data_IF_602118150954
#
_entry.id   IF_602118150954
#
_cell.length_a   1.000
_cell.length_b   1.000
_cell.length_c   1.000
_cell.angle_alpha   90.00
_cell.angle_beta   90.00
_cell.angle_gamma   90.00
#
_symmetry.space_group_name_H-M   'P 1'
#
loop_
_entity.id
_entity.type
_entity.pdbx_description
1 polymer ?
#
# COMPACT_ATOMS: atom_id res chain seq x y z
N UNK A 1 67.02 33.20 -75.85
CA UNK A 1 65.48 33.86 -76.28
C UNK A 1 64.53 32.73 -75.37
N UNK A 2 64.09 32.97 -74.51
CA UNK A 2 62.27 33.20 -74.29
C UNK A 2 61.99 31.58 -73.72
N UNK A 3 61.96 31.46 -72.75
CA UNK A 3 60.87 30.45 -72.06
C UNK A 3 61.11 29.85 -70.77
N UNK A 4 60.60 30.14 -69.44
CA UNK A 4 60.10 29.75 -68.16
C UNK A 4 58.57 30.11 -68.33
N UNK A 5 57.42 28.90 -67.93
CA UNK A 5 56.78 29.42 -66.81
C UNK A 5 56.46 28.52 -65.88
N UNK A 6 57.04 29.08 -64.23
CA UNK A 6 56.74 28.18 -63.42
C UNK A 6 55.87 27.98 -62.68
N UNK A 7 55.72 26.46 -62.34
CA UNK A 7 54.71 25.96 -61.91
C UNK A 7 53.92 26.80 -60.35
N UNK A 8 52.74 26.49 -60.43
CA UNK A 8 51.96 26.77 -58.72
C UNK A 8 50.84 25.42 -58.38
N UNK A 9 50.54 24.97 -58.12
CA UNK A 9 50.04 23.74 -57.63
C UNK A 9 48.80 24.45 -56.78
N UNK A 10 47.39 24.60 -57.04
CA UNK A 10 46.72 24.94 -56.69
C UNK A 10 45.40 24.08 -55.98
N UNK A 11 45.67 23.60 -54.95
CA UNK A 11 44.83 22.69 -54.33
C UNK A 11 43.10 22.85 -53.60
N UNK A 12 42.29 22.77 -55.11
CA UNK A 12 40.79 22.99 -54.66
C UNK A 12 39.84 21.86 -54.36
N UNK A 13 40.03 20.75 -53.05
CA UNK A 13 39.70 20.25 -52.96
C UNK A 13 37.98 20.16 -52.80
N UNK A 14 36.99 19.22 -53.51
CA UNK A 14 35.50 19.30 -53.71
C UNK A 14 35.08 18.50 -52.04
N UNK A 15 34.04 19.66 -51.11
CA UNK A 15 33.76 19.53 -50.22
C UNK A 15 32.46 18.72 -50.75
N UNK A 16 32.15 17.36 -50.72
CA UNK A 16 30.54 17.28 -50.99
C UNK A 16 30.34 17.09 -49.01
N UNK A 17 29.67 17.76 -49.22
CA UNK A 17 28.94 17.72 -47.90
C UNK A 17 27.25 17.16 -48.02
N UNK A 18 27.62 15.74 -47.86
CA UNK A 18 26.27 15.03 -47.54
C UNK A 18 25.56 15.56 -46.49
N UNK A 19 23.94 16.55 -46.59
CA UNK A 19 23.29 16.51 -45.81
C UNK A 19 22.99 15.28 -45.60
N UNK A 20 22.70 15.19 -44.58
CA UNK A 20 22.16 13.93 -43.72
C UNK A 20 20.54 14.60 -43.39
N UNK A 21 19.49 14.60 -43.98
CA UNK A 21 18.34 14.31 -43.85
C UNK A 21 17.87 13.75 -42.63
N UNK A 22 17.94 14.37 -41.36
CA UNK A 22 17.74 13.20 -40.06
C UNK A 22 16.23 14.16 -40.04
N UNK A 23 15.37 12.55 -39.67
CA UNK A 23 14.14 13.02 -39.62
C UNK A 23 13.75 13.65 -38.82
N UNK A 24 13.44 14.69 -38.61
CA UNK A 24 12.53 15.75 -37.61
C UNK A 24 11.45 15.21 -36.89
N UNK A 25 11.67 15.46 -35.25
CA UNK A 25 10.58 15.20 -34.44
C UNK A 25 8.99 15.86 -35.22
N UNK A 26 9.05 16.78 -35.79
CA UNK A 26 7.89 17.74 -36.19
C UNK A 26 7.53 17.04 -37.46
N UNK A 27 8.38 16.58 -38.34
CA UNK A 27 8.18 15.24 -40.01
C UNK A 27 6.90 13.94 -39.25
N UNK A 28 7.23 13.44 -37.92
CA UNK A 28 6.05 12.58 -37.68
C UNK A 28 4.50 12.91 -37.39
N UNK A 29 4.01 12.23 -38.01
CA UNK A 29 2.46 12.17 -38.25
C UNK A 29 1.87 12.30 -36.56
N UNK A 30 0.56 13.08 -36.36
CA UNK A 30 0.06 13.24 -35.66
C UNK A 30 -0.35 12.63 -34.53
N UNK A 31 -0.70 11.08 -34.86
CA UNK A 31 -1.22 10.12 -34.30
C UNK A 31 0.15 9.90 -33.46
N UNK A 32 1.49 9.49 -34.12
CA UNK A 32 2.18 8.99 -32.98
C UNK A 32 3.07 10.31 -32.13
N UNK A 33 2.65 11.47 -32.46
CA UNK A 33 3.20 12.07 -31.75
C UNK A 33 2.06 12.44 -30.68
N UNK A 34 0.42 12.36 -30.62
CA UNK A 34 -0.53 11.90 -29.49
C UNK A 34 0.41 10.72 -28.95
N UNK A 35 0.90 9.35 -29.67
CA UNK A 35 1.22 8.44 -28.53
C UNK A 35 2.31 8.92 -27.96
N UNK A 36 3.51 9.75 -28.45
CA UNK A 36 4.44 10.25 -27.54
C UNK A 36 3.99 11.16 -26.14
N UNK A 37 3.37 12.09 -26.59
CA UNK A 37 2.48 12.57 -25.68
C UNK A 37 1.62 12.30 -24.85
N UNK A 38 1.58 10.59 -24.62
CA UNK A 38 0.15 10.01 -23.83
C UNK A 38 0.78 9.13 -23.22
N UNK A 39 2.21 9.29 -23.26
CA UNK A 39 3.10 8.52 -22.43
C UNK A 39 4.51 9.49 -21.53
N UNK A 40 4.10 10.47 -21.58
CA UNK A 40 4.45 11.69 -20.38
C UNK A 40 3.60 11.57 -19.36
N UNK A 41 3.90 12.19 -18.51
CA UNK A 41 3.26 12.60 -17.31
C UNK A 41 2.81 13.80 -17.99
N UNK A 42 1.34 14.42 -17.38
CA UNK A 42 0.68 15.84 -17.78
C UNK A 42 1.75 17.00 -18.02
N UNK A 43 2.65 16.99 -16.86
CA UNK A 43 3.41 17.78 -16.69
C UNK A 43 4.14 18.24 -17.84
N UNK A 44 4.83 17.18 -18.32
CA UNK A 44 5.82 16.98 -19.63
C UNK A 44 5.21 17.12 -20.69
N UNK A 45 4.30 16.79 -20.84
CA UNK A 45 2.91 16.58 -21.91
C UNK A 45 2.93 18.41 -22.81
N UNK A 46 2.37 18.85 -21.30
CA UNK A 46 2.00 20.41 -21.60
C UNK A 46 3.30 21.11 -21.88
N UNK A 47 4.39 20.70 -21.44
CA UNK A 47 6.22 21.27 -21.69
C UNK A 47 6.33 20.88 -23.07
N UNK A 48 5.82 19.43 -23.66
CA UNK A 48 6.59 20.00 -25.40
C UNK A 48 5.67 20.95 -26.14
N UNK A 49 4.81 21.48 -26.19
CA UNK A 49 4.04 22.69 -26.41
C UNK A 49 4.76 23.74 -26.58
N UNK A 50 6.50 24.02 -25.86
CA UNK A 50 7.36 24.53 -26.04
C UNK A 50 8.07 24.35 -27.38
N UNK A 51 7.95 22.84 -27.91
CA UNK A 51 9.13 22.27 -29.54
C UNK A 51 8.61 22.92 -30.21
N UNK A 52 7.26 23.33 -30.64
CA UNK A 52 6.73 23.65 -31.91
C UNK A 52 5.53 23.99 -31.62
N UNK A 53 4.80 24.67 -32.89
CA UNK A 53 3.05 25.02 -32.97
C UNK A 53 2.22 23.23 -32.98
N UNK A 54 2.79 22.48 -33.58
CA UNK A 54 2.11 21.22 -33.72
C UNK A 54 2.18 20.79 -32.39
N UNK A 55 2.38 20.96 -31.26
CA UNK A 55 3.17 20.56 -30.04
C UNK A 55 2.23 21.19 -29.18
N UNK A 56 1.70 22.31 -29.75
CA UNK A 56 1.16 22.96 -28.51
C UNK A 56 0.10 22.45 -27.89
N UNK A 57 -1.10 21.74 -28.18
CA UNK A 57 -2.65 21.48 -27.74
C UNK A 57 -2.42 19.57 -27.82
N UNK A 58 -1.63 19.07 -28.01
CA UNK A 58 -1.42 17.35 -28.43
C UNK A 58 -2.17 16.87 -26.46
N UNK A 59 -1.52 17.68 -25.53
CA UNK A 59 -1.92 17.33 -24.20
C UNK A 59 -3.52 17.40 -24.11
N UNK A 60 -4.25 18.43 -24.92
CA UNK A 60 -5.40 18.23 -24.34
C UNK A 60 -6.47 17.61 -24.63
N UNK A 61 -6.04 16.36 -24.75
CA UNK A 61 -7.10 14.87 -25.02
C UNK A 61 -6.03 14.02 -24.06
N UNK A 62 -5.44 13.83 -23.33
CA UNK A 62 -4.58 13.38 -22.19
C UNK A 62 -5.22 12.72 -21.28
N UNK A 63 -5.33 11.51 -21.64
CA UNK A 63 -5.96 10.23 -21.01
C UNK A 63 -5.66 10.10 -18.88
N UNK A 64 -4.31 10.89 -18.91
CA UNK A 64 -3.74 10.61 -17.47
C UNK A 64 -3.74 11.86 -16.59
N UNK A 65 -4.53 12.70 -15.86
CA UNK A 65 -4.27 13.87 -15.28
C UNK A 65 -3.66 13.63 -13.67
N UNK A 66 -2.50 13.64 -13.50
CA UNK A 66 -1.57 13.40 -11.97
C UNK A 66 -1.54 14.84 -11.69
N UNK A 67 -2.09 15.43 -10.75
CA UNK A 67 -1.47 17.11 -10.13
C UNK A 67 -0.99 16.89 -8.44
N UNK A 68 0.29 16.39 -8.50
CA UNK A 68 1.47 16.79 -7.11
C UNK A 68 2.34 18.11 -7.02
N UNK A 69 2.78 18.15 -6.01
CA UNK A 69 3.90 18.59 -6.07
C UNK A 69 4.62 18.19 -7.23
N UNK A 70 4.92 17.37 -7.67
CA UNK A 70 6.51 16.85 -8.71
C UNK A 70 5.45 16.97 -10.19
N UNK A 71 4.37 17.26 -9.98
CA UNK A 71 3.94 18.16 -11.28
C UNK A 71 4.71 19.36 -11.82
N UNK A 72 4.92 20.44 -10.71
CA UNK A 72 4.95 21.35 -10.77
C UNK A 72 6.39 21.77 -9.95
N UNK A 73 7.50 21.35 -10.41
CA UNK A 73 9.07 21.07 -9.68
C UNK A 73 9.55 22.52 -10.15
N UNK A 74 9.39 23.24 -10.64
CA UNK A 74 9.81 24.89 -11.08
C UNK A 74 9.10 25.85 -9.67
N UNK A 75 7.88 25.43 -8.53
CA UNK A 75 7.83 26.06 -7.68
C UNK A 75 8.07 26.01 -6.34
N UNK A 76 9.84 26.33 -6.47
CA UNK A 76 10.15 25.94 -4.52
C UNK A 76 9.36 26.45 -3.75
N UNK A 77 8.46 26.95 -3.38
CA UNK A 77 7.82 27.23 -2.70
C UNK A 77 5.95 26.97 -3.42
N UNK A 78 5.80 25.98 -4.01
CA UNK A 78 4.53 25.85 -4.55
C UNK A 78 3.62 25.80 -3.34
N UNK A 79 2.92 26.72 -2.88
CA UNK A 79 1.47 26.98 -2.05
C UNK A 79 0.50 26.56 -3.12
N UNK A 80 -0.32 26.18 -1.53
CA UNK A 80 -2.09 25.74 -2.14
C UNK A 80 -2.71 26.77 -3.25
N UNK A 81 -3.11 27.97 -2.98
CA UNK A 81 -3.54 28.77 -4.03
C UNK A 81 -2.95 28.77 -5.90
N UNK A 82 -1.51 28.54 -5.53
CA UNK A 82 -0.75 28.37 -6.89
C UNK A 82 -0.69 26.68 -7.04
N UNK A 83 -1.35 26.05 -6.47
CA UNK A 83 -1.24 24.65 -7.40
C UNK A 83 -3.13 24.62 -7.39
N UNK A 84 -3.98 25.32 -6.79
CA UNK A 84 -5.13 25.31 -7.53
C UNK A 84 -5.46 26.34 -8.45
N UNK A 85 -4.53 27.05 -8.60
CA UNK A 85 -4.73 27.91 -10.33
C UNK A 85 -4.01 27.28 -11.26
N UNK A 86 -2.85 26.43 -11.00
CA UNK A 86 -2.37 26.02 -12.22
C UNK A 86 -3.29 24.16 -12.14
N UNK A 87 -3.75 23.95 -11.63
CA UNK A 87 -4.75 22.69 -12.03
C UNK A 87 -5.94 23.50 -12.71
N UNK A 88 -6.53 24.51 -12.00
CA UNK A 88 -7.60 24.84 -13.04
C UNK A 88 -7.46 25.28 -14.24
N UNK A 89 -6.66 26.08 -14.73
CA UNK A 89 -5.92 26.34 -15.92
C UNK A 89 -5.61 24.96 -16.79
N UNK A 90 -4.93 23.92 -16.26
CA UNK A 90 -5.24 22.68 -16.72
C UNK A 90 -6.43 22.34 -17.47
N UNK A 91 -7.12 22.31 -16.21
CA UNK A 91 -8.61 21.45 -16.67
C UNK A 91 -9.59 22.27 -17.68
N UNK A 92 -9.05 23.37 -17.06
CA UNK A 92 -10.01 24.59 -18.61
C UNK A 92 -9.53 24.22 -19.73
N UNK A 93 -8.24 24.34 -20.07
CA UNK A 93 -7.52 23.75 -21.43
C UNK A 93 -7.90 22.51 -22.09
N UNK A 94 -8.17 21.30 -20.97
CA UNK A 94 -8.58 20.06 -21.58
C UNK A 94 -9.94 20.06 -22.19
N UNK A 95 -9.91 19.09 -23.11
CA UNK A 95 -10.55 19.05 -23.98
C UNK A 95 -12.30 18.26 -23.43
N UNK A 96 -12.15 17.81 -21.51
CA UNK A 96 -13.03 17.43 -21.10
C UNK A 96 -13.78 16.19 -21.71
N UNK A 97 -12.78 15.10 -22.48
CA UNK A 97 -13.06 14.01 -22.43
C UNK A 97 -12.36 13.05 -22.76
N UNK A 98 -12.75 11.65 -22.23
CA UNK A 98 -11.62 10.84 -22.63
C UNK A 98 -10.41 10.63 -21.50
N UNK A 99 -10.59 11.06 -20.17
CA UNK A 99 -10.13 11.39 -18.94
C UNK A 99 -10.04 9.87 -18.64
N UNK A 100 -9.27 9.00 -18.34
CA UNK A 100 -9.43 7.88 -18.14
C UNK A 100 -9.40 7.49 -16.47
N UNK A 101 -7.92 8.15 -16.19
CA UNK A 101 -7.27 8.70 -14.84
C UNK A 101 -7.28 9.87 -14.27
N UNK A 102 -7.99 10.87 -12.99
CA UNK A 102 -7.81 11.37 -12.60
C UNK A 102 -6.77 11.40 -11.55
N UNK A 103 -5.94 12.05 -10.63
CA UNK A 103 -5.10 11.97 -9.54
C UNK A 103 -4.88 13.43 -8.58
N UNK A 104 -5.25 13.74 -7.84
CA UNK A 104 -4.40 14.94 -7.22
C UNK A 104 -4.47 14.59 -5.52
N UNK A 105 -2.81 14.97 -5.46
CA UNK A 105 -2.23 14.44 -4.11
C UNK A 105 -1.69 16.19 -3.64
N UNK A 106 -2.15 16.70 -3.06
CA UNK A 106 -1.97 18.05 -2.86
C UNK A 106 -3.05 17.83 -0.94
N UNK A 107 -1.91 18.71 -0.30
CA UNK A 107 -2.46 19.14 1.10
C UNK A 107 -3.75 20.43 0.82
N UNK A 108 -4.90 20.63 0.94
CA UNK A 108 -5.67 21.66 0.96
C UNK A 108 -7.09 21.88 2.02
N UNK A 109 -6.80 23.07 2.22
CA UNK A 109 -7.51 23.19 3.47
C UNK A 109 -8.30 24.16 3.12
N UNK A 110 -9.46 24.30 3.71
CA UNK A 110 -10.56 25.07 2.82
C UNK A 110 -10.89 25.58 1.33
N UNK A 111 -10.56 23.80 0.79
CA UNK A 111 -10.39 24.41 -0.93
C UNK A 111 -12.00 23.65 -1.38
N UNK A 112 -13.55 23.78 -0.83
CA UNK A 112 -14.54 23.22 -0.64
C UNK A 112 -14.59 23.44 -1.95
N UNK A 113 -14.83 24.44 -2.59
CA UNK A 113 -15.09 24.97 -4.53
C UNK A 113 -14.54 24.28 -4.86
N UNK A 114 -12.79 24.59 -4.83
CA UNK A 114 -12.29 23.68 -6.02
C UNK A 114 -12.45 22.73 -6.18
N UNK A 115 -12.32 21.45 -4.89
CA UNK A 115 -12.32 20.29 -5.19
C UNK A 115 -13.39 20.08 -5.74
N UNK A 116 -14.86 20.25 -5.27
CA UNK A 116 -16.50 20.18 -6.16
C UNK A 116 -16.05 20.03 -7.36
N UNK A 117 -15.79 21.39 -8.05
CA UNK A 117 -15.05 21.74 -9.54
C UNK A 117 -14.59 20.70 -10.19
N UNK A 118 -13.50 19.74 -9.44
CA UNK A 118 -12.60 18.64 -10.27
C UNK A 118 -13.80 17.52 -10.32
N UNK A 119 -14.26 17.60 -9.11
CA UNK A 119 -14.76 16.02 -9.24
C UNK A 119 -16.11 16.69 -9.68
N UNK A 120 -16.69 17.67 -10.31
CA UNK A 120 -17.62 18.03 -11.46
C UNK A 120 -16.84 17.59 -12.97
N UNK A 121 -15.71 17.81 -12.89
CA UNK A 121 -14.72 17.37 -14.19
C UNK A 121 -14.45 16.19 -14.19
N UNK A 122 -14.33 15.39 -12.88
CA UNK A 122 -14.39 13.88 -13.49
C UNK A 122 -15.49 13.43 -14.15
N UNK A 123 -16.38 13.39 -13.25
CA UNK A 123 -17.61 13.14 -13.64
C UNK A 123 -18.09 13.44 -14.69
N UNK A 124 -17.96 14.64 -15.75
CA UNK A 124 -18.72 15.04 -16.74
C UNK A 124 -17.11 14.29 -17.87
N UNK A 125 -16.16 13.87 -17.59
CA UNK A 125 -14.94 13.66 -18.91
C UNK A 125 -15.38 11.98 -18.23
N UNK A 126 -16.30 11.38 -17.76
CA UNK A 126 -16.26 10.33 -17.83
C UNK A 126 -14.90 9.25 -16.66
N UNK A 127 -14.32 9.67 -15.85
CA UNK A 127 -13.55 9.31 -15.44
C UNK A 127 -13.62 8.19 -14.69
N UNK A 128 -12.64 6.68 -15.00
CA UNK A 128 -13.02 5.72 -14.33
C UNK A 128 -12.30 5.13 -13.03
N UNK A 129 -10.89 6.23 -12.93
CA UNK A 129 -10.48 5.84 -11.63
C UNK A 129 -10.33 7.42 -11.32
N UNK A 130 -11.04 7.86 -9.97
CA UNK A 130 -10.73 9.33 -8.96
C UNK A 130 -9.84 8.71 -7.96
N UNK A 131 -8.60 9.67 -7.71
CA UNK A 131 -7.89 9.49 -6.09
C UNK A 131 -7.88 11.27 -5.86
N UNK A 132 -8.44 11.25 -4.52
CA UNK A 132 -7.93 12.61 -4.05
C UNK A 132 -7.38 11.99 -3.07
N UNK A 133 -5.93 12.94 -2.75
CA UNK A 133 -5.31 12.85 -1.75
C UNK A 133 -4.74 13.95 -1.01
N UNK A 134 -5.51 14.22 0.04
CA UNK A 134 -5.34 15.86 0.47
C UNK A 134 -4.25 15.29 1.72
N UNK A 135 -3.88 14.54 2.29
CA UNK A 135 -2.82 14.39 3.42
C UNK A 135 -1.99 15.41 3.38
N UNK A 136 -1.01 15.29 4.10
CA UNK A 136 -0.10 16.46 4.44
C UNK A 136 1.18 14.70 4.30
N UNK A 137 1.89 14.72 2.71
CA UNK A 137 2.91 13.51 3.02
C UNK A 137 3.90 13.91 4.55
N UNK A 138 4.07 14.66 4.83
CA UNK A 138 5.10 14.58 5.98
C UNK A 138 4.60 14.08 6.97
N UNK A 139 2.80 14.00 7.27
CA UNK A 139 2.57 12.90 8.34
C UNK A 139 1.87 11.82 7.91
N UNK A 140 1.87 11.10 6.58
CA UNK A 140 1.56 10.07 5.73
C UNK A 140 2.64 8.66 6.69
N UNK A 141 3.72 9.03 6.86
CA UNK A 141 4.73 8.27 7.36
C UNK A 141 4.71 8.21 9.00
N UNK A 142 3.97 8.95 9.26
CA UNK A 142 3.57 9.66 10.87
C UNK A 142 2.12 9.11 11.66
N UNK A 143 1.42 8.68 9.87
CA UNK A 143 -0.46 8.66 10.50
C UNK A 143 -0.13 7.18 11.67
N UNK A 144 0.42 5.86 11.99
CA UNK A 144 -0.08 5.08 12.92
C UNK A 144 0.17 5.72 14.45
N UNK A 145 1.85 6.65 14.28
CA UNK A 145 1.79 7.13 15.40
C UNK A 145 0.72 8.38 15.96
N UNK A 146 0.42 8.98 15.41
CA UNK A 146 -0.33 10.22 14.82
C UNK A 146 -2.15 9.73 15.48
N UNK A 147 -2.12 8.41 15.25
CA UNK A 147 -3.80 7.46 15.45
C UNK A 147 -3.76 7.64 16.48
N UNK A 148 -2.86 7.63 17.50
CA UNK A 148 -3.22 7.50 19.40
C UNK A 148 -3.13 8.90 19.46
N UNK A 149 -3.11 9.99 18.70
CA UNK A 149 -3.18 11.46 19.32
C UNK A 149 -4.54 11.39 19.03
N UNK A 150 -5.10 12.32 20.11
CA UNK A 150 -6.74 12.51 20.29
C UNK A 150 -6.79 14.12 20.05
N UNK A 151 -5.80 14.68 19.50
CA UNK A 151 -5.51 15.97 19.50
C UNK A 151 -5.69 16.74 17.65
N UNK A 152 -6.12 15.40 16.90
CA UNK A 152 -6.07 16.12 15.44
C UNK A 152 -7.29 16.08 14.94
N UNK A 153 -8.40 16.31 15.51
CA UNK A 153 -10.10 16.80 15.24
C UNK A 153 -9.94 17.97 15.60
N UNK A 154 -10.63 19.10 14.86
CA UNK A 154 -11.24 19.86 15.42
C UNK A 154 -11.47 21.04 14.49
N UNK A 155 -10.71 21.35 13.36
CA UNK A 155 -10.71 22.02 12.06
C UNK A 155 -10.69 21.52 10.80
N UNK A 156 -11.67 21.87 10.06
CA UNK A 156 -11.45 22.32 8.19
C UNK A 156 -10.97 20.60 7.33
N UNK A 157 -11.98 19.29 7.96
CA UNK A 157 -11.74 18.47 6.87
C UNK A 157 -12.40 18.89 6.04
N UNK A 158 -12.14 18.43 4.72
CA UNK A 158 -13.45 18.67 3.43
C UNK A 158 -14.33 17.22 3.74
N UNK A 159 -15.52 17.98 3.25
CA UNK A 159 -16.95 17.32 3.30
C UNK A 159 -16.91 16.48 1.93
N UNK A 160 -16.56 15.33 1.39
CA UNK A 160 -16.63 14.94 0.35
C UNK A 160 -18.40 14.60 -0.33
N UNK A 161 -18.35 15.28 -1.35
CA UNK A 161 -19.83 15.32 -1.93
C UNK A 161 -20.11 14.14 -2.53
N UNK A 162 -20.51 13.10 -2.20
CA UNK A 162 -21.09 11.89 -2.25
C UNK A 162 -21.84 11.88 -3.55
N UNK A 163 -23.18 13.14 -3.38
CA UNK A 163 -24.51 12.70 -4.51
C UNK A 163 -23.62 13.46 -5.69
N UNK A 164 -22.37 13.83 -5.63
CA UNK A 164 -21.69 14.31 -6.86
C UNK A 164 -21.55 13.19 -8.31
N UNK A 165 -21.22 12.05 -7.35
CA UNK A 165 -20.95 10.95 -7.95
C UNK A 165 -22.17 9.40 -7.59
N UNK A 166 -23.57 10.04 -7.53
CA UNK A 166 -24.54 9.36 -7.19
C UNK A 166 -24.60 8.85 -8.50
N UNK A 167 -25.57 7.58 -9.05
CA UNK A 167 -25.86 7.16 -9.99
C UNK A 167 -26.51 7.47 -11.25
N UNK A 168 -27.59 8.62 -10.64
CA UNK A 168 -28.04 9.77 -11.04
C UNK A 168 -27.71 10.78 -11.83
N UNK A 169 -26.01 11.07 -11.69
CA UNK A 169 -25.19 12.53 -11.85
C UNK A 169 -24.30 11.84 -12.58
N UNK A 170 -24.31 10.83 -13.32
CA UNK A 170 -22.90 10.81 -14.91
C UNK A 170 -21.93 10.05 -13.46
N UNK A 171 -21.98 9.57 -12.16
CA UNK A 171 -20.70 8.78 -11.81
C UNK A 171 -20.69 7.39 -12.09
N UNK A 172 -21.24 6.85 -13.30
CA UNK A 172 -21.84 5.33 -13.24
C UNK A 172 -20.55 5.15 -14.13
N UNK A 173 -20.08 6.01 -14.68
CA UNK A 173 -18.21 5.46 -15.44
C UNK A 173 -17.40 5.08 -13.99
N UNK A 174 -17.14 5.22 -13.08
CA UNK A 174 -16.61 5.30 -11.92
C UNK A 174 -16.14 4.01 -11.78
N UNK A 175 -15.04 3.29 -11.62
CA UNK A 175 -14.55 1.72 -11.32
C UNK A 175 -13.24 1.81 -10.07
N UNK A 176 -12.50 3.15 -9.82
CA UNK A 176 -12.18 3.12 -8.64
C UNK A 176 -12.15 4.51 -8.15
N UNK A 177 -12.34 4.43 -7.02
CA UNK A 177 -12.27 5.85 -5.88
C UNK A 177 -11.63 5.00 -5.29
N UNK A 178 -10.29 6.05 -4.69
CA UNK A 178 -9.75 6.44 -4.16
C UNK A 178 -9.53 7.98 -3.31
N UNK A 179 -9.68 8.21 -1.44
CA UNK A 179 -9.99 9.29 -0.79
C UNK A 179 -9.32 8.97 0.41
N UNK A 180 -8.69 9.94 0.46
CA UNK A 180 -7.55 10.19 1.75
C UNK A 180 -7.85 11.80 2.56
N UNK A 181 -7.38 11.51 3.96
CA UNK A 181 -7.72 12.55 4.54
C UNK A 181 -9.14 13.59 4.33
N UNK A 182 -10.38 13.13 4.67
CA UNK A 182 -11.79 13.77 4.48
C UNK A 182 -12.60 13.28 5.34
N UNK A 183 -13.58 14.10 5.47
CA UNK A 183 -15.14 13.46 6.12
C UNK A 183 -16.22 13.09 4.89
N UNK A 184 -16.37 11.81 4.77
CA UNK A 184 -17.45 11.02 4.17
C UNK A 184 -18.76 10.71 4.96
N UNK A 185 -20.05 11.53 4.35
CA UNK A 185 -21.26 11.32 4.91
C UNK A 185 -22.46 10.73 3.62
N UNK A 186 -21.83 10.05 3.40
CA UNK A 186 -23.39 9.66 2.71
C UNK A 186 -24.84 9.68 2.98
N UNK A 187 -25.85 10.20 2.68
CA UNK A 187 -26.77 10.51 2.68
C UNK A 187 -27.69 9.51 2.81
N UNK A 188 -29.32 9.02 3.66
CA UNK A 188 -29.54 7.62 3.44
C UNK A 188 -29.89 7.04 2.59
N UNK A 189 -30.71 7.91 1.13
CA UNK A 189 -30.77 7.35 -0.17
C UNK A 189 -29.95 7.49 -1.10
N UNK A 190 -28.46 7.78 -0.55
CA UNK A 190 -27.15 7.18 -1.53
C UNK A 190 -27.24 6.05 -2.11
N UNK A 191 -27.43 5.97 -3.31
CA UNK A 191 -27.20 4.76 -4.25
C UNK A 191 -26.23 4.24 -4.10
N UNK A 192 -25.14 3.86 -4.15
CA UNK A 192 -24.21 3.58 -4.02
C UNK A 192 -23.51 4.41 -5.29
N UNK A 193 -22.21 3.49 -5.29
CA UNK A 193 -21.43 3.65 -6.61
C UNK A 193 -21.50 2.51 -7.15
N UNK A 194 -22.77 2.64 -9.19
CA UNK A 194 -23.00 1.38 -9.80
C UNK A 194 -21.95 0.32 -9.76
N UNK A 195 -20.83 1.10 -10.57
CA UNK A 195 -19.94 0.12 -11.07
C UNK A 195 -18.12 0.43 -10.46
N UNK A 196 -18.45 0.95 -9.24
CA UNK A 196 -17.38 0.63 -8.63
C UNK A 196 -16.84 -0.30 -8.06
N UNK A 197 -15.23 -1.22 -8.68
CA UNK A 197 -15.01 -2.22 -8.26
C UNK A 197 -13.58 -2.04 -7.19
N UNK A 198 -13.30 -0.93 -7.17
CA UNK A 198 -11.97 -0.72 -5.68
C UNK A 198 -12.91 0.92 -4.76
N UNK A 199 -12.79 0.30 -3.67
CA UNK A 199 -12.62 1.42 -2.93
C UNK A 199 -12.14 1.52 -2.00
N UNK A 200 -11.15 2.92 -1.75
CA UNK A 200 -9.79 2.69 -0.63
C UNK A 200 -9.97 4.27 -0.14
N UNK A 201 -10.78 4.03 1.15
CA UNK A 201 -11.12 5.48 2.11
C UNK A 201 -9.74 5.13 3.34
N UNK A 202 -8.62 6.05 3.32
CA UNK A 202 -7.03 6.06 3.65
C UNK A 202 -7.59 7.43 4.76
N UNK A 203 -7.79 7.52 6.03
CA UNK A 203 -7.74 8.67 7.07
C UNK A 203 -8.99 9.15 6.99
N UNK A 204 -9.92 8.70 6.70
CA UNK A 204 -11.29 9.45 6.11
C UNK A 204 -12.06 9.35 7.73
N UNK A 205 -12.66 10.02 7.72
CA UNK A 205 -13.74 10.22 8.64
C UNK A 205 -15.07 10.34 8.81
N UNK A 206 -15.75 8.66 8.66
CA UNK A 206 -16.97 8.13 7.99
C UNK A 206 -17.48 7.65 9.47
N UNK A 207 -18.27 7.50 9.63
CA UNK A 207 -19.67 6.81 10.29
C UNK A 207 -19.77 5.18 10.03
N UNK A 208 -20.03 4.09 10.99
CA UNK A 208 -20.47 2.71 10.84
C UNK A 208 -21.62 2.81 9.42
N UNK A 209 -22.72 3.32 10.23
CA UNK A 209 -23.69 3.94 9.09
C UNK A 209 -23.31 4.24 7.81
N UNK A 210 -22.48 5.41 7.57
CA UNK A 210 -21.96 5.75 6.49
C UNK A 210 -21.47 4.74 5.55
N UNK A 211 -20.52 3.77 6.36
CA UNK A 211 -19.86 2.56 5.08
C UNK A 211 -20.97 1.30 5.17
N UNK A 212 -22.21 1.36 6.04
CA UNK A 212 -23.10 0.38 5.31
C UNK A 212 -23.83 1.40 4.42
N UNK A 213 -24.39 2.32 4.19
CA UNK A 213 -24.59 3.05 2.97
C UNK A 213 -23.77 2.63 1.44
N UNK A 214 -22.78 2.88 1.88
CA UNK A 214 -21.67 2.41 0.25
C UNK A 214 -21.73 0.93 0.10
N UNK A 215 -21.90 0.46 1.09
CA UNK A 215 -22.30 -0.99 1.11
C UNK A 215 -23.64 -1.61 0.50
N UNK A 216 -24.44 -0.70 1.02
CA UNK A 216 -26.03 -1.43 0.59
C UNK A 216 -26.14 -2.00 -0.79
N UNK A 217 -25.70 -1.24 -1.34
CA UNK A 217 -26.25 -1.80 -3.31
C UNK A 217 -25.59 -2.32 -3.74
N UNK A 218 -26.23 -3.46 -4.97
CA UNK A 218 -25.51 -4.71 -5.25
C UNK A 218 -24.24 -3.64 -6.26
N UNK A 219 -23.29 -4.20 -5.41
CA UNK A 219 -21.90 -3.46 -5.30
C UNK A 219 -21.20 -4.69 -6.46
N UNK A 220 -20.51 -4.33 -7.61
CA UNK A 220 -19.52 -4.80 -8.52
C UNK A 220 -18.04 -4.78 -7.77
N UNK A 221 -18.04 -4.47 -6.36
CA UNK A 221 -17.23 -4.58 -5.78
C UNK A 221 -15.97 -5.58 -5.33
N UNK A 222 -14.90 -5.27 -5.72
CA UNK A 222 -13.74 -6.68 -5.89
C UNK A 222 -12.51 -6.30 -4.80
N UNK A 223 -12.66 -4.95 -4.54
CA UNK A 223 -11.76 -4.77 -3.82
C UNK A 223 -11.80 -3.48 -2.54
N UNK A 224 -11.71 -3.66 -1.53
CA UNK A 224 -12.21 -2.86 -0.19
C UNK A 224 -11.04 -2.36 0.96
N UNK A 225 -10.44 -1.45 1.00
CA UNK A 225 -9.49 -0.39 1.64
C UNK A 225 -9.89 0.38 2.81
N UNK A 226 -10.02 0.28 3.94
CA UNK A 226 -10.38 0.67 4.84
C UNK A 226 -9.40 1.21 6.17
N UNK A 227 -8.80 2.42 5.94
CA UNK A 227 -7.09 2.55 6.74
C UNK A 227 -7.08 3.46 7.43
N UNK A 228 -6.79 3.74 8.85
CA UNK A 228 -6.83 5.19 9.38
C UNK A 228 -8.12 5.81 10.08
N UNK A 229 -8.88 4.80 9.52
CA UNK A 229 -10.48 5.53 9.97
C UNK A 229 -11.15 5.67 11.60
N UNK A 230 -11.01 6.80 11.96
CA UNK A 230 -10.80 6.80 13.41
C UNK A 230 -12.25 7.08 14.12
N UNK A 231 -12.85 7.12 13.71
CA UNK A 231 -14.49 6.87 14.07
C UNK A 231 -15.40 5.45 13.51
N UNK A 232 -14.45 4.49 13.37
CA UNK A 232 -15.66 3.02 12.58
C UNK A 232 -15.54 2.19 14.04
N UNK A 233 -16.34 1.58 14.55
CA UNK A 233 -16.34 1.08 15.68
C UNK A 233 -17.33 -0.35 15.31
N UNK A 234 -17.89 -0.10 13.81
CA UNK A 234 -18.04 -1.50 13.30
C UNK A 234 -18.25 -1.51 12.00
N UNK A 235 -17.22 -2.81 11.42
CA UNK A 235 -17.65 -2.14 9.46
C UNK A 235 -18.48 -3.51 9.58
N UNK A 236 -19.74 -3.47 8.57
CA UNK A 236 -21.01 -4.20 8.66
C UNK A 236 -21.27 -4.67 6.81
N UNK A 237 -21.90 -5.31 6.43
CA UNK A 237 -22.42 -5.23 5.28
C UNK A 237 -23.62 -6.22 5.35
N UNK A 238 -24.69 -5.23 5.32
CA UNK A 238 -26.25 -5.77 4.90
C UNK A 238 -26.42 -6.43 4.00
N UNK A 239 -25.46 -6.94 2.88
CA UNK A 239 -26.68 -8.28 1.93
C UNK A 239 -25.18 -8.73 1.60
N UNK A 240 -24.90 -9.66 0.76
CA UNK A 240 -24.26 -10.54 0.38
C UNK A 240 -23.33 -9.81 -0.69
N UNK A 241 -22.33 -9.58 -0.39
CA UNK A 241 -21.43 -9.17 -1.48
C UNK A 241 -20.72 -9.63 -2.20
N UNK A 242 -21.27 -10.41 -3.29
CA UNK A 242 -20.56 -11.64 -4.06
C UNK A 242 -19.55 -11.53 -4.84
N UNK A 243 -19.40 -10.27 -5.42
CA UNK A 243 -17.73 -9.90 -5.98
C UNK A 243 -16.91 -9.64 -5.06
N UNK A 244 -16.93 -9.04 -4.11
CA UNK A 244 -16.20 -8.64 -2.87
C UNK A 244 -14.55 -9.68 -3.03
N UNK A 245 -13.63 -9.97 -2.76
CA UNK A 245 -12.22 -10.73 -3.09
C UNK A 245 -11.33 -10.29 -2.26
N UNK A 246 -11.53 -9.13 -1.95
CA UNK A 246 -9.85 -8.39 -1.63
C UNK A 246 -10.39 -7.45 -0.19
N UNK A 247 -10.27 -8.10 0.66
CA UNK A 247 -10.43 -6.69 1.92
C UNK A 247 -9.12 -6.24 3.04
N UNK A 248 -8.96 -5.24 2.99
CA UNK A 248 -7.67 -4.57 3.74
C UNK A 248 -8.25 -3.57 4.61
N UNK A 249 -7.88 -3.98 6.00
CA UNK A 249 -8.55 -3.07 6.95
C UNK A 249 -7.08 -2.54 8.01
N UNK A 250 -6.97 -1.27 7.86
CA UNK A 250 -5.12 -0.88 8.57
C UNK A 250 -5.39 -0.42 9.52
N UNK A 251 -5.39 -0.27 10.82
CA UNK A 251 -4.58 0.87 11.75
C UNK A 251 -6.00 1.38 12.23
N UNK A 252 -7.43 0.93 12.42
CA UNK A 252 -8.64 1.65 12.62
C UNK A 252 -8.67 1.57 14.27
N UNK A 253 -8.17 2.52 14.91
CA UNK A 253 -7.80 2.55 16.53
C UNK A 253 -8.93 2.08 17.18
N UNK A 254 -10.81 2.37 17.24
CA UNK A 254 -11.27 1.99 17.79
C UNK A 254 -12.86 0.98 17.09
N UNK A 255 -12.30 0.15 16.15
CA UNK A 255 -12.94 -0.86 15.34
C UNK A 255 -12.86 -1.83 16.15
N UNK A 256 -13.95 -2.10 17.10
CA UNK A 256 -14.42 -3.22 17.61
C UNK A 256 -14.82 -4.57 16.94
N UNK A 257 -15.57 -4.51 15.49
CA UNK A 257 -15.87 -5.65 14.82
C UNK A 257 -16.00 -5.61 13.37
N UNK A 258 -15.58 -6.71 12.72
CA UNK A 258 -15.96 -6.60 11.32
C UNK A 258 -16.53 -7.75 11.00
N UNK A 259 -18.05 -7.41 10.58
CA UNK A 259 -18.59 -8.64 10.00
C UNK A 259 -19.53 -9.07 8.87
N UNK A 260 -18.87 -9.23 8.02
CA UNK A 260 -19.02 -9.11 6.29
C UNK A 260 -19.43 -10.27 5.85
N UNK A 261 -20.83 -10.06 5.17
CA UNK A 261 -21.15 -11.32 4.74
C UNK A 261 -20.71 -11.37 2.85
N UNK A 262 -19.45 -12.03 2.74
CA UNK A 262 -19.28 -12.22 1.62
C UNK A 262 -18.10 -13.68 1.51
N UNK A 263 -17.62 -13.67 0.62
CA UNK A 263 -16.96 -15.02 0.22
C UNK A 263 -15.70 -14.43 -0.14
N UNK A 264 -15.02 -14.17 0.66
CA UNK A 264 -13.13 -13.24 0.12
C UNK A 264 -11.58 -14.10 0.04
N UNK A 265 -11.44 -13.61 -0.87
CA UNK A 265 -9.99 -14.67 -1.58
C UNK A 265 -8.89 -14.50 -0.27
N UNK A 266 -8.83 -12.87 -0.23
CA UNK A 266 -7.78 -12.60 0.62
C UNK A 266 -8.35 -11.39 1.52
N UNK A 267 -7.27 -11.45 2.84
CA UNK A 267 -7.61 -10.10 3.46
C UNK A 267 -6.80 -10.31 4.38
N UNK A 268 -6.09 -8.45 4.33
CA UNK A 268 -5.10 -7.98 4.77
C UNK A 268 -5.73 -7.32 6.27
N UNK A 269 -5.40 -7.47 7.41
CA UNK A 269 -5.95 -6.90 8.67
C UNK A 269 -4.63 -6.08 9.53
N UNK A 270 -4.85 -5.22 9.85
CA UNK A 270 -3.99 -4.44 10.87
C UNK A 270 -4.88 -3.99 12.05
N UNK A 271 -4.69 -4.78 13.16
CA UNK A 271 -5.92 -3.83 14.75
C UNK A 271 -5.47 -4.50 15.77
N UNK A 272 -6.27 -4.02 16.88
CA UNK A 272 -6.39 -4.79 17.76
C UNK A 272 -6.43 -6.69 18.13
N UNK A 273 -5.88 -6.96 19.41
CA UNK A 273 -6.00 -8.03 19.67
C UNK A 273 -7.48 -9.11 19.88
N UNK A 274 -8.51 -7.75 20.04
CA UNK A 274 -9.34 -8.16 20.25
C UNK A 274 -10.83 -7.99 19.11
N UNK A 275 -10.47 -7.73 18.21
CA UNK A 275 -11.41 -7.64 16.71
C UNK A 275 -11.69 -8.67 16.66
N UNK A 276 -12.91 -9.27 16.37
CA UNK A 276 -13.73 -10.55 16.01
C UNK A 276 -14.27 -10.04 14.40
N UNK A 277 -13.75 -11.60 13.82
CA UNK A 277 -13.61 -10.91 12.33
C UNK A 277 -14.78 -12.27 12.06
N UNK A 278 -16.14 -11.12 11.14
CA UNK A 278 -16.86 -12.58 11.06
C UNK A 278 -17.23 -12.75 9.95
N UNK A 279 -17.13 -13.74 9.09
CA UNK A 279 -17.37 -13.68 7.58
C UNK A 279 -18.57 -14.70 7.35
N UNK A 280 -19.27 -14.68 6.63
CA UNK A 280 -20.57 -15.44 6.44
C UNK A 280 -19.97 -17.03 5.65
N UNK A 281 -19.12 -17.46 5.36
CA UNK A 281 -18.45 -18.16 4.70
C UNK A 281 -17.25 -17.58 3.94
N UNK A 282 -16.15 -18.39 4.67
CA UNK A 282 -14.96 -19.13 4.14
C UNK A 282 -14.34 -19.27 3.44
N UNK A 283 -15.05 -20.19 2.78
CA UNK A 283 -14.44 -21.51 1.87
C UNK A 283 -13.63 -21.10 0.39
N UNK A 284 -13.40 -19.58 0.23
CA UNK A 284 -12.52 -19.23 -0.73
C UNK A 284 -11.05 -18.21 -0.63
N UNK A 285 -11.22 -18.03 0.99
CA UNK A 285 -9.94 -17.70 2.02
C UNK A 285 -8.74 -18.01 1.99
N UNK A 286 -8.33 -17.86 0.41
CA UNK A 286 -6.84 -18.88 0.76
C UNK A 286 -5.20 -17.91 1.43
N UNK A 287 -5.44 -16.86 1.15
CA UNK A 287 -4.38 -15.50 1.54
C UNK A 287 -5.21 -15.11 2.56
N UNK A 288 -4.14 -14.72 4.18
CA UNK A 288 -4.77 -13.76 4.85
C UNK A 288 -3.18 -13.14 5.64
N UNK A 289 -2.99 -12.14 5.41
CA UNK A 289 -2.26 -11.18 6.42
C UNK A 289 -2.73 -10.19 7.63
N UNK A 290 -2.36 -11.10 8.49
CA UNK A 290 -2.33 -10.29 9.79
C UNK A 290 -1.25 -9.81 10.16
N UNK A 291 -1.58 -8.20 10.87
CA UNK A 291 -0.57 -7.07 11.38
C UNK A 291 -0.88 -7.18 12.75
N UNK A 292 -0.38 -7.46 13.71
CA UNK A 292 -0.81 -6.92 15.26
C UNK A 292 -0.29 -5.58 15.59
N UNK A 293 -1.41 -4.37 16.26
CA UNK A 293 -0.30 -3.05 16.57
C UNK A 293 0.17 -3.35 17.90
N UNK A 294 1.49 -2.64 18.17
CA UNK A 294 1.91 -2.41 19.60
C UNK A 294 1.41 -2.78 20.83
N UNK A 295 2.05 -3.36 21.39
CA UNK A 295 1.12 -3.87 22.60
C UNK A 295 0.14 -4.90 22.92
N UNK A 296 -0.08 -5.16 21.57
CA UNK A 296 -1.57 -6.43 21.92
C UNK A 296 -0.81 -7.94 21.80
N UNK A 297 -1.17 -9.19 22.39
CA UNK A 297 -0.62 -10.32 22.66
C UNK A 297 -1.38 -10.76 21.26
N UNK A 298 -0.71 -11.39 20.30
CA UNK A 298 -0.83 -11.87 19.22
C UNK A 298 -0.99 -12.57 19.20
N UNK A 299 -0.47 -13.82 19.32
CA UNK A 299 -0.79 -14.92 19.46
C UNK A 299 -2.09 -15.47 20.64
N UNK A 300 -2.53 -14.96 21.30
CA UNK A 300 -3.56 -14.45 22.09
C UNK A 300 -5.04 -14.26 20.91
N UNK A 301 -4.96 -13.27 20.16
CA UNK A 301 -5.99 -13.14 18.80
C UNK A 301 -5.91 -14.18 18.00
N UNK A 302 -4.84 -14.71 17.65
CA UNK A 302 -4.64 -15.94 16.74
C UNK A 302 -5.43 -17.13 17.37
N UNK A 303 -5.34 -17.60 18.00
CA UNK A 303 -6.03 -18.77 18.55
C UNK A 303 -7.68 -18.39 19.17
N UNK A 304 -7.76 -17.61 19.86
CA UNK A 304 -9.30 -17.07 20.16
C UNK A 304 -10.40 -16.30 19.32
N UNK A 305 -9.77 -15.65 18.09
CA UNK A 305 -10.71 -14.67 17.57
C UNK A 305 -10.45 -14.91 15.98
N UNK A 306 -9.04 -15.78 15.51
CA UNK A 306 -9.15 -15.94 14.49
C UNK A 306 -9.01 -17.22 13.63
N UNK A 307 -8.28 -18.28 14.19
CA UNK A 307 -8.19 -19.94 13.55
C UNK A 307 -9.98 -20.25 13.67
N UNK A 308 -10.42 -19.81 15.17
CA UNK A 308 -11.71 -20.50 15.60
C UNK A 308 -12.92 -20.25 14.02
N UNK A 309 -12.57 -19.57 13.78
CA UNK A 309 -13.57 -18.66 12.30
C UNK A 309 -12.95 -19.22 10.90
N UNK A 310 -11.19 -19.47 10.59
CA UNK A 310 -10.93 -19.50 9.50
C UNK A 310 -10.06 -20.60 8.98
N UNK A 311 -10.77 -21.85 9.41
CA UNK A 311 -9.77 -22.81 9.15
C UNK A 311 -9.33 -23.11 7.80
N UNK A 312 -9.74 -22.70 6.60
CA UNK A 312 -9.46 -22.99 5.55
C UNK A 312 -8.24 -22.31 4.82
N UNK A 313 -7.63 -21.24 5.67
CA UNK A 313 -6.27 -20.58 5.27
C UNK A 313 -5.16 -21.62 4.62
N UNK A 314 -4.57 -21.02 3.50
CA UNK A 314 -3.40 -21.94 2.82
C UNK A 314 -2.15 -21.10 3.17
N UNK A 315 -2.35 -19.61 3.24
CA UNK A 315 -1.39 -19.18 3.42
C UNK A 315 -1.54 -18.15 4.59
N UNK A 316 -0.85 -17.97 5.32
CA UNK A 316 -1.36 -16.67 6.55
C UNK A 316 0.47 -16.37 6.34
N UNK A 317 0.16 -15.04 6.71
CA UNK A 317 1.45 -14.18 6.80
C UNK A 317 1.30 -13.27 8.26
N UNK A 318 2.11 -13.52 9.29
CA UNK A 318 1.73 -12.73 10.47
C UNK A 318 2.66 -11.88 10.63
N UNK A 319 2.55 -10.66 10.91
CA UNK A 319 3.64 -9.49 11.67
C UNK A 319 3.17 -9.14 12.96
N UNK A 320 3.94 -9.28 13.37
CA UNK A 320 4.03 -9.42 15.01
C UNK A 320 4.56 -8.55 15.76
N UNK A 321 4.42 -7.96 16.84
CA UNK A 321 5.24 -6.79 17.65
C UNK A 321 4.68 -7.17 18.77
N UNK A 322 5.13 -8.33 19.67
CA UNK A 322 5.11 -8.45 20.79
C UNK A 322 5.95 -8.31 22.02
N UNK A 323 5.60 -7.30 23.38
CA UNK A 323 6.37 -6.96 24.30
C UNK A 323 6.40 -7.66 25.43
N UNK A 324 4.92 -9.00 26.39
CA UNK A 324 4.79 -9.61 26.72
C UNK A 324 4.56 -11.04 26.08
N UNK A 325 4.83 -11.94 27.21
CA UNK A 325 4.64 -13.41 26.85
C UNK A 325 3.55 -14.30 25.96
N UNK A 326 3.24 -14.91 25.24
CA UNK A 326 1.73 -15.18 25.23
C UNK A 326 1.08 -16.40 26.04
N UNK A 327 0.14 -16.69 26.19
CA UNK A 327 -0.65 -17.61 27.30
C UNK A 327 -0.72 -18.24 26.13
N UNK A 328 -0.18 -19.93 26.57
CA UNK A 328 -0.29 -20.84 25.87
C UNK A 328 -2.02 -21.30 26.03
N UNK A 329 -2.53 -21.13 24.76
CA UNK A 329 -4.50 -21.57 24.66
C UNK A 329 -4.33 -23.26 25.35
N UNK A 330 -5.74 -23.46 25.80
CA UNK A 330 -5.57 -25.30 26.59
C UNK A 330 -6.57 -26.00 25.44
N UNK A 331 -6.84 -24.82 24.58
CA UNK A 331 -7.29 -26.03 23.38
C UNK A 331 -7.57 -25.59 22.12
N UNK A 332 -6.43 -26.09 21.47
CA UNK A 332 -5.97 -25.48 20.20
C UNK A 332 -7.07 -25.95 18.96
N UNK A 333 -7.79 -25.13 17.65
CA UNK A 333 -8.13 -25.73 16.90
C UNK A 333 -6.86 -26.12 15.56
N UNK A 334 -7.39 -26.68 14.36
CA UNK A 334 -6.32 -27.43 13.55
C UNK A 334 -6.42 -26.91 12.15
N UNK A 335 -5.03 -25.83 12.05
CA UNK A 335 -5.38 -25.54 10.67
C UNK A 335 -4.60 -26.28 9.35
N UNK A 336 -5.64 -27.73 9.36
CA UNK A 336 -5.36 -28.61 8.59
C UNK A 336 -5.37 -28.43 6.66
N UNK A 337 -5.47 -27.43 6.46
CA UNK A 337 -5.40 -26.66 5.23
C UNK A 337 -4.15 -25.94 5.08
N UNK A 338 -3.60 -25.13 6.58
CA UNK A 338 -2.44 -24.29 6.12
C UNK A 338 -1.04 -25.02 5.38
N UNK A 339 -0.50 -24.33 4.21
CA UNK A 339 0.64 -24.76 3.74
C UNK A 339 1.53 -24.19 3.50
N UNK A 340 1.65 -22.38 3.83
CA UNK A 340 2.65 -21.62 3.86
C UNK A 340 2.20 -20.47 5.01
N UNK A 341 3.38 -20.86 6.60
CA UNK A 341 3.23 -19.49 7.36
C UNK A 341 4.14 -18.95 6.69
N UNK A 342 4.31 -17.68 7.04
CA UNK A 342 4.88 -16.83 7.20
C UNK A 342 5.20 -15.46 8.47
N UNK A 343 6.04 -15.98 9.00
CA UNK A 343 6.27 -14.98 10.62
C UNK A 343 6.80 -14.28 10.37
N UNK A 344 6.80 -12.78 10.38
CA UNK A 344 7.48 -11.36 10.34
C UNK A 344 7.35 -10.93 11.92
N UNK A 345 8.40 -10.76 12.85
CA UNK A 345 8.52 -10.73 14.24
C UNK A 345 9.86 -9.71 14.62
N UNK A 346 9.45 -8.71 15.52
CA UNK A 346 10.67 -8.07 15.85
C UNK A 346 10.93 -8.51 17.56
N UNK A 347 11.90 -8.54 17.74
CA UNK A 347 12.60 -9.43 19.02
C UNK A 347 12.94 -7.90 20.00
N UNK A 348 13.11 -7.61 20.75
CA UNK A 348 13.49 -6.49 21.84
C UNK A 348 14.44 -6.72 22.99
N UNK A 349 15.66 -6.80 23.44
CA UNK A 349 16.92 -7.34 23.73
C UNK A 349 16.45 -7.06 25.46
N UNK A 350 15.87 -5.60 25.95
CA UNK A 350 15.61 -5.75 26.97
C UNK A 350 14.38 -5.68 27.83
N UNK A 351 14.34 -6.23 28.95
CA UNK A 351 12.74 -6.11 29.98
C UNK A 351 12.28 -7.65 29.50
N UNK A 352 12.56 -8.56 28.89
CA UNK A 352 12.04 -10.04 28.44
C UNK A 352 11.06 -10.76 29.14
N UNK A 353 9.85 -10.96 28.56
CA UNK A 353 8.89 -11.84 28.39
C UNK A 353 8.52 -12.64 27.41
N UNK A 354 8.77 -12.05 25.94
CA UNK A 354 8.12 -12.71 24.76
C UNK A 354 9.32 -13.86 24.40
N UNK A 355 9.32 -14.81 24.16
CA UNK A 355 10.43 -15.81 23.62
C UNK A 355 9.76 -16.27 22.03
N UNK A 356 10.43 -16.01 21.02
CA UNK A 356 10.70 -16.87 19.70
C UNK A 356 9.91 -18.40 19.80
N UNK A 357 10.43 -19.32 21.03
CA UNK A 357 9.62 -20.10 21.40
C UNK A 357 8.14 -20.09 21.74
N UNK A 358 7.82 -19.35 22.29
CA UNK A 358 6.38 -19.18 21.93
C UNK A 358 5.13 -19.13 20.74
N UNK A 359 5.82 -18.65 19.37
CA UNK A 359 5.38 -19.14 18.40
C UNK A 359 5.64 -20.64 18.19
N UNK A 360 6.39 -21.70 18.63
CA UNK A 360 6.26 -22.96 18.21
C UNK A 360 4.93 -23.54 18.11
N UNK A 361 4.26 -23.01 18.79
CA UNK A 361 2.25 -23.65 18.64
C UNK A 361 1.74 -23.86 17.31
N UNK A 362 2.34 -22.52 16.37
CA UNK A 362 1.63 -22.34 15.49
C UNK A 362 2.29 -23.60 14.05
N UNK A 363 2.98 -24.14 14.60
CA UNK A 363 3.48 -25.23 13.77
C UNK A 363 2.60 -26.57 14.32
N UNK A 364 2.32 -26.65 15.87
CA UNK A 364 1.27 -27.65 16.39
C UNK A 364 -0.28 -27.91 15.56
N UNK A 365 -0.68 -26.59 15.49
CA UNK A 365 -1.71 -26.31 14.73
C UNK A 365 -1.78 -26.51 13.38
N UNK A 366 -0.90 -26.52 12.61
CA UNK A 366 -0.56 -26.54 11.35
C UNK A 366 0.10 -27.77 10.50
N UNK A 367 -0.30 -29.02 11.03
CA UNK A 367 0.30 -30.52 10.86
C UNK A 367 1.11 -30.95 9.23
N UNK A 368 0.13 -30.15 8.17
CA UNK A 368 1.00 -29.81 7.14
C UNK A 368 1.01 -29.23 6.31
N UNK A 369 2.11 -27.76 7.07
CA UNK A 369 2.96 -27.39 6.90
C UNK A 369 3.74 -27.53 5.84
N UNK A 370 3.80 -27.01 4.67
CA UNK A 370 4.89 -27.23 3.10
C UNK A 370 6.02 -26.15 3.30
N UNK A 371 5.77 -24.90 4.13
CA UNK A 371 6.99 -23.74 3.62
C UNK A 371 6.94 -23.05 5.07
N UNK A 372 7.71 -22.61 5.41
CA UNK A 372 7.87 -21.75 6.72
C UNK A 372 9.15 -20.35 6.26
N UNK A 373 8.41 -19.22 6.46
CA UNK A 373 9.44 -18.05 6.14
C UNK A 373 9.12 -17.53 7.83
N UNK A 374 10.45 -17.66 7.94
CA UNK A 374 10.84 -16.69 9.65
C UNK A 374 11.61 -15.03 9.30
N UNK A 375 11.02 -14.50 9.21
CA UNK A 375 11.98 -13.07 9.29
C UNK A 375 11.61 -12.55 10.64
N UNK A 376 12.68 -12.50 11.06
CA UNK A 376 13.25 -12.32 12.48
C UNK A 376 14.42 -10.55 12.81
N UNK A 377 13.29 -9.64 13.13
CA UNK A 377 14.55 -8.32 13.04
C UNK A 377 14.70 -8.42 14.51
N UNK A 378 16.19 -8.23 14.59
CA UNK A 378 16.50 -8.48 16.49
C UNK A 378 16.90 -6.67 16.44
N UNK A 379 16.28 -5.94 17.55
CA UNK A 379 16.41 -4.94 18.17
C UNK A 379 17.81 -5.08 19.26
N UNK A 380 18.76 -4.10 18.98
CA UNK A 380 19.44 -4.09 20.06
C UNK A 380 20.06 -5.71 20.83
N UNK A 381 20.76 -6.06 20.11
CA UNK A 381 21.53 -7.55 20.26
C UNK A 381 21.92 -7.50 21.41
N UNK A 382 21.47 -8.12 22.45
CA UNK A 382 22.12 -8.37 23.57
C UNK A 382 21.78 -10.43 24.22
N UNK A 383 21.19 -10.81 23.04
CA UNK A 383 20.46 -12.18 23.38
C UNK A 383 21.49 -13.59 22.93
N UNK A 384 21.66 -14.83 23.56
CA UNK A 384 22.11 -15.82 23.99
C UNK A 384 21.64 -16.62 23.01
N UNK A 385 23.21 -17.28 21.88
CA UNK A 385 22.80 -18.35 20.72
C UNK A 385 21.99 -19.43 21.18
N UNK A 386 21.68 -19.84 21.87
CA UNK A 386 20.82 -20.71 22.61
C UNK A 386 19.58 -20.87 22.49
N UNK A 387 18.77 -19.87 22.58
CA UNK A 387 17.37 -19.71 22.06
C UNK A 387 16.98 -19.87 20.68
N UNK A 388 17.58 -19.26 19.74
CA UNK A 388 17.38 -19.39 18.48
C UNK A 388 17.81 -20.49 17.86
N UNK A 389 18.95 -21.59 18.41
CA UNK A 389 18.96 -22.87 18.39
C UNK A 389 17.59 -23.61 18.73
N UNK A 390 17.87 -23.48 19.79
CA UNK A 390 16.70 -24.29 20.55
C UNK A 390 15.03 -24.33 19.91
N UNK A 391 14.87 -23.30 19.64
CA UNK A 391 13.63 -22.63 18.97
C UNK A 391 13.46 -23.74 17.51
N UNK A 392 14.76 -22.98 16.43
CA UNK A 392 14.82 -23.65 15.53
C UNK A 392 14.99 -25.14 15.55
N UNK A 393 15.72 -25.63 16.32
CA UNK A 393 15.75 -27.20 16.26
C UNK A 393 14.71 -28.09 16.63
N UNK A 394 14.09 -27.52 17.70
CA UNK A 394 12.65 -27.78 17.96
C UNK A 394 11.86 -28.27 16.97
N UNK A 395 11.49 -27.05 16.10
CA UNK A 395 10.74 -26.76 14.57
C UNK A 395 11.72 -27.60 13.44
N UNK A 396 12.27 -27.89 13.08
CA UNK A 396 13.21 -28.42 12.12
C UNK A 396 12.66 -30.48 12.63
N UNK A 397 12.95 -30.62 13.90
CA UNK A 397 12.88 -31.98 14.38
C UNK A 397 11.29 -32.36 14.59
N UNK A 398 9.93 -31.26 14.64
CA UNK A 398 8.95 -31.92 15.09
C UNK A 398 7.88 -31.69 13.49
N UNK A 399 8.66 -31.51 12.53
CA UNK A 399 7.57 -31.36 11.03
C UNK A 399 8.33 -31.95 9.97
N UNK A 400 7.88 -33.57 9.74
CA UNK A 400 8.40 -34.03 8.50
C UNK A 400 8.07 -33.64 7.27
N UNK A 401 6.89 -32.70 6.77
CA UNK A 401 6.28 -32.19 6.11
C UNK A 401 6.47 -31.02 5.49
N UNK A 402 7.64 -30.69 6.22
CA UNK A 402 7.85 -29.19 5.55
C UNK A 402 9.55 -29.12 4.41
N UNK A 403 9.05 -28.74 3.59
CA UNK A 403 9.97 -29.41 2.41
C UNK A 403 11.27 -27.67 2.54
N UNK A 404 10.60 -26.27 3.13
CA UNK A 404 11.79 -25.61 2.74
C UNK A 404 11.25 -24.24 4.10
N UNK A 405 12.08 -24.18 4.51
CA UNK A 405 12.55 -22.96 5.53
C UNK A 405 13.33 -21.83 5.33
N UNK A 406 12.77 -20.75 5.29
CA UNK A 406 13.91 -19.50 5.04
C UNK A 406 13.95 -18.97 6.51
N UNK A 407 15.19 -18.43 6.78
CA UNK A 407 15.35 -17.45 8.20
C UNK A 407 16.42 -16.02 7.69
N UNK A 408 15.38 -15.16 7.99
CA UNK A 408 16.15 -13.71 7.66
C UNK A 408 16.24 -12.79 8.62
N UNK A 409 17.57 -13.05 9.38
CA UNK A 409 17.81 -12.14 10.76
C UNK A 409 18.26 -10.94 10.24
N UNK A 410 17.67 -10.22 10.52
CA UNK A 410 17.62 -8.55 9.87
C UNK A 410 18.33 -7.47 11.33
N UNK A 411 19.67 -7.12 11.02
CA UNK A 411 19.91 -6.09 12.17
C UNK A 411 19.69 -4.62 11.74
N UNK A 412 18.25 -4.37 12.99
CA UNK A 412 18.02 -3.26 13.05
C UNK A 412 18.71 -2.39 13.68
N UNK A 413 19.30 -1.57 12.98
CA UNK A 413 19.74 -0.36 13.89
C UNK A 413 18.60 0.52 14.18
N UNK A 414 18.29 0.67 15.63
CA UNK A 414 17.34 1.77 15.98
C UNK A 414 17.67 2.75 16.67
N UNK A 415 17.20 3.95 15.91
CA UNK A 415 17.55 5.59 16.37
C UNK A 415 17.49 5.69 17.29
N UNK A 416 18.99 6.68 17.87
CA UNK A 416 19.54 7.02 19.39
C UNK A 416 18.15 7.07 20.05
N UNK A 417 17.65 7.94 19.71
CA UNK A 417 16.33 8.64 20.75
C UNK A 417 14.78 7.94 21.81
N UNK A 418 15.31 6.57 21.06
CA UNK A 418 14.18 5.90 21.89
C UNK A 418 14.86 4.77 23.31
N UNK A 419 16.53 5.13 23.15
CA UNK A 419 16.77 4.03 24.47
C UNK A 419 18.05 4.26 24.69
N UNK A 420 18.21 5.05 26.22
CA UNK A 420 19.51 4.78 26.97
C UNK A 420 20.18 3.30 26.63
N UNK A 421 21.46 3.27 26.38
CA UNK A 421 22.24 1.70 26.51
C UNK A 421 23.07 1.91 27.79
N UNK A 422 22.94 0.44 28.39
CA UNK A 422 23.49 0.40 29.93
C UNK A 422 25.20 0.00 29.54
N UNK A 423 25.63 0.49 30.66
CA UNK A 423 26.97 0.39 31.32
C UNK A 423 27.75 -0.53 30.66
N UNK A 424 28.83 -0.70 30.04
CA UNK A 424 29.94 -1.81 29.10
C UNK A 424 30.31 -2.82 30.60
N UNK A 425 30.31 -3.97 29.69
CA UNK A 425 30.91 -5.17 30.66
C UNK A 425 30.80 -6.28 30.07
N UNK A 426 29.83 -6.80 29.22
CA UNK A 426 29.66 -8.29 28.84
C UNK A 426 29.58 -8.48 27.07
N UNK A 427 30.75 -9.20 26.55
CA UNK A 427 30.80 -9.05 25.32
C UNK A 427 31.57 -10.04 24.61
N UNK A 428 30.48 -10.76 23.90
CA UNK A 428 30.51 -12.21 23.05
C UNK A 428 29.17 -11.57 22.32
N UNK A 429 29.80 -11.23 21.28
CA UNK A 429 28.87 -10.83 20.12
C UNK A 429 28.57 -11.60 19.21
N UNK A 430 27.35 -12.15 18.54
CA UNK A 430 27.53 -13.04 17.27
C UNK A 430 26.36 -12.10 16.32
N UNK A 431 27.47 -12.18 15.57
CA UNK A 431 26.28 -11.96 14.30
C UNK A 431 24.91 -12.51 14.32
N UNK A 432 23.18 -12.37 13.74
CA UNK A 432 22.65 -13.35 13.95
C UNK A 432 22.67 -14.12 12.80
N UNK A 433 23.07 -13.57 11.90
CA UNK A 433 23.17 -14.64 10.59
C UNK A 433 24.57 -15.40 10.72
N UNK A 434 25.74 -15.58 11.38
CA UNK A 434 26.77 -16.23 11.33
C UNK A 434 26.08 -17.20 12.78
N UNK A 435 25.20 -17.05 13.56
CA UNK A 435 24.91 -17.83 14.99
C UNK A 435 23.72 -18.97 13.97
N UNK A 436 22.75 -18.38 13.00
CA UNK A 436 21.86 -19.28 11.99
C UNK A 436 22.65 -20.12 11.19
N UNK A 437 23.82 -19.70 10.91
CA UNK A 437 24.26 -20.50 9.85
C UNK A 437 25.64 -21.39 10.15
N UNK A 438 25.73 -21.45 11.50
CA UNK A 438 26.24 -22.26 12.77
C UNK A 438 25.91 -23.49 13.01
N UNK A 439 24.65 -22.89 14.00
CA UNK A 439 24.24 -23.90 14.88
C UNK A 439 23.05 -24.36 13.74
N UNK A 440 22.20 -23.57 12.88
CA UNK A 440 20.83 -24.13 12.45
C UNK A 440 21.17 -25.21 10.92
N UNK A 441 21.89 -24.96 10.28
CA UNK A 441 22.42 -25.81 9.70
C UNK A 441 23.20 -26.56 9.35
N UNK A 442 23.74 -27.07 10.51
CA UNK A 442 24.71 -28.03 11.29
C UNK A 442 23.27 -29.54 11.74
N UNK A 443 22.32 -28.52 11.97
CA UNK A 443 21.26 -29.46 12.65
C UNK A 443 19.54 -29.79 11.86
N UNK A 444 19.82 -29.51 10.61
CA UNK A 444 19.34 -29.56 8.79
C UNK A 444 19.55 -30.73 8.40
N UNK A 445 19.87 -31.90 8.52
CA UNK A 445 19.62 -33.51 8.08
C UNK A 445 19.12 -33.30 6.64
N UNK A 446 17.74 -32.52 6.41
CA UNK A 446 16.90 -32.57 5.33
C UNK A 446 17.10 -31.26 4.20
N UNK A 447 18.64 -30.23 4.48
CA UNK A 447 18.73 -29.79 3.54
C UNK A 447 16.92 -28.61 3.12
N UNK A 448 16.57 -27.88 3.95
CA UNK A 448 15.12 -27.66 4.03
C UNK A 448 15.26 -25.98 4.40
N UNK A 449 16.33 -25.94 5.17
CA UNK A 449 16.90 -24.81 5.37
C UNK A 449 17.38 -23.35 4.51
N UNK A 450 17.29 -22.69 4.38
CA UNK A 450 17.85 -21.55 4.10
C UNK A 450 18.38 -19.93 4.69
N UNK A 451 19.30 -19.39 4.67
CA UNK A 451 19.59 -18.51 5.74
C UNK A 451 20.15 -17.31 4.19
N UNK A 452 18.84 -16.63 4.75
CA UNK A 452 19.45 -15.05 3.92
C UNK A 452 20.57 -14.15 4.42
#
# INVERSE_FOLDING_TARGET
MTRKPEESLDCAAKNRQGRRSGLQLNDLPIDVLGLIISRLPIGDAIRTGLISRQWKDLWRDHTMLTFSRATFPSCRMLNQQNFIRRVDSILQQHSGVGVERMEIKFLLRNARRDIDRWVKFAVASKTKELILDLSDLTRFFMLPVMVFHPYLDREGFYEFPCQLLDANNGGSHLQCLQLTSMYLKPAADFTGFLNLKRLNLIGVNITDEGVQNLLCNPNVLEFLEISFCRMLTKIHAPHFLNRLKHLQVDCCPVLEKIEMNCDLATLDFTGSSMTPLIFATTSSLTNVRLKTMPFCTGLDYIVTGFISNLPVVRMLEFHVVEYKKAISPQRLPKLIYLRHLKLETIVFGYGRKTDILDYAYLLEIAPFMEKLELHVQITGFFGQKDQVELALHHILCSSTVLKNMVINPEIAIVPHDAYRPPKRGAHNFVDGRDAAMEFVCKADHRNVVEVV
#
